data_IF_904248978022
#
_entry.id   IF_904248978022
#
_cell.length_a   1.000
_cell.length_b   1.000
_cell.length_c   1.000
_cell.angle_alpha   90.00
_cell.angle_beta   90.00
_cell.angle_gamma   90.00
#
_symmetry.space_group_name_H-M   'P 1'
#
loop_
_entity.id
_entity.type
_entity.pdbx_description
1 polymer ?
#
# COMPACT_ATOMS: atom_id res chain seq x y z
N UNK A 1 26.95 7.68 -73.85
CA UNK A 1 28.11 8.09 -73.91
C UNK A 1 27.93 9.26 -73.87
N UNK A 2 28.64 9.73 -72.54
CA UNK A 2 30.05 10.29 -72.51
C UNK A 2 30.22 11.53 -72.98
N UNK A 3 30.06 12.46 -71.55
CA UNK A 3 30.86 13.29 -70.42
C UNK A 3 32.18 13.51 -71.65
N UNK A 4 32.47 15.02 -70.92
CA UNK A 4 33.86 14.91 -70.37
C UNK A 4 34.28 16.81 -70.48
N UNK A 5 34.36 17.81 -69.74
CA UNK A 5 35.23 18.28 -68.35
C UNK A 5 35.47 19.61 -68.85
N UNK A 6 36.03 20.33 -67.94
CA UNK A 6 37.16 21.22 -67.55
C UNK A 6 36.67 21.93 -66.40
N UNK A 7 36.96 21.87 -64.76
CA UNK A 7 37.66 22.16 -64.36
C UNK A 7 37.54 24.24 -63.54
N UNK A 8 37.63 24.38 -62.84
CA UNK A 8 38.46 24.35 -61.19
C UNK A 8 38.23 24.77 -60.56
N UNK A 9 38.60 24.87 -59.17
CA UNK A 9 39.65 25.89 -57.57
C UNK A 9 37.84 25.95 -56.54
N UNK A 10 38.44 25.47 -55.76
CA UNK A 10 38.49 26.30 -54.42
C UNK A 10 37.75 26.75 -53.42
N UNK A 11 37.98 26.64 -52.28
CA UNK A 11 37.99 27.01 -51.05
C UNK A 11 36.17 27.16 -50.40
N UNK A 12 36.02 26.20 -49.26
CA UNK A 12 35.59 26.69 -48.24
C UNK A 12 35.43 27.69 -48.01
N UNK A 13 34.01 28.05 -47.91
CA UNK A 13 33.68 29.66 -47.54
C UNK A 13 32.38 29.37 -46.15
N UNK A 14 32.72 29.51 -45.20
CA UNK A 14 31.67 29.27 -43.71
C UNK A 14 30.42 30.69 -44.30
N UNK A 15 29.21 30.21 -43.88
CA UNK A 15 28.36 31.24 -43.75
C UNK A 15 27.88 31.88 -42.54
N UNK A 16 28.63 32.71 -42.27
CA UNK A 16 27.93 33.61 -41.33
C UNK A 16 27.33 33.96 -41.65
N UNK A 17 25.73 33.90 -40.78
CA UNK A 17 24.62 34.85 -40.86
C UNK A 17 23.06 34.29 -40.30
N UNK A 18 23.11 33.82 -39.25
CA UNK A 18 21.63 33.99 -38.59
C UNK A 18 21.37 34.96 -38.37
N UNK A 19 20.13 35.24 -38.90
CA UNK A 19 19.11 36.35 -38.37
C UNK A 19 18.36 35.72 -37.58
N UNK A 20 18.23 36.65 -36.47
CA UNK A 20 17.61 36.44 -35.30
C UNK A 20 15.84 37.15 -35.65
N UNK A 21 14.59 36.79 -35.81
CA UNK A 21 13.68 36.85 -35.96
C UNK A 21 12.69 36.05 -35.74
N UNK A 22 11.43 36.30 -34.88
CA UNK A 22 10.24 36.03 -34.52
C UNK A 22 10.37 34.02 -34.18
N UNK A 23 10.33 33.74 -32.69
CA UNK A 23 9.89 32.91 -31.95
C UNK A 23 9.80 33.49 -30.49
N UNK A 24 10.02 34.77 -30.60
CA UNK A 24 9.38 34.97 -29.03
C UNK A 24 7.82 35.02 -28.70
N UNK A 25 7.89 34.00 -28.46
CA UNK A 25 6.52 33.63 -27.46
C UNK A 25 6.88 34.56 -26.14
N UNK A 26 6.41 35.87 -25.94
CA UNK A 26 6.68 36.24 -24.10
C UNK A 26 5.94 35.56 -23.68
N UNK A 27 6.57 35.20 -22.73
CA UNK A 27 5.87 34.82 -21.05
C UNK A 27 6.12 36.10 -20.69
N UNK A 28 4.64 36.64 -20.55
CA UNK A 28 4.25 37.42 -19.71
C UNK A 28 5.11 37.83 -19.09
N UNK A 29 5.74 39.54 -18.65
CA UNK A 29 6.11 39.59 -17.62
C UNK A 29 5.98 39.91 -16.34
N UNK A 30 6.55 39.19 -15.28
CA UNK A 30 6.79 38.75 -13.72
C UNK A 30 6.07 37.88 -12.79
N UNK A 31 6.83 37.05 -13.36
CA UNK A 31 6.61 35.56 -12.33
C UNK A 31 7.90 34.15 -11.81
N UNK A 32 8.85 35.62 -11.59
CA UNK A 32 9.96 34.10 -11.22
C UNK A 32 11.11 35.07 -10.20
N UNK A 33 10.50 36.00 -9.41
CA UNK A 33 11.11 36.84 -8.98
C UNK A 33 11.64 36.20 -7.01
N UNK A 34 11.20 34.96 -6.98
CA UNK A 34 11.18 34.42 -5.78
C UNK A 34 11.73 32.96 -5.59
N UNK A 35 12.30 32.12 -7.03
CA UNK A 35 12.23 30.82 -7.30
C UNK A 35 14.28 30.75 -7.43
N UNK A 36 14.99 29.78 -7.01
CA UNK A 36 16.11 29.76 -7.58
C UNK A 36 16.09 29.37 -9.38
N UNK A 37 17.08 30.41 -10.13
CA UNK A 37 17.07 29.75 -11.69
C UNK A 37 18.24 28.24 -11.87
N UNK A 38 17.84 27.78 -12.07
CA UNK A 38 19.11 26.38 -12.55
C UNK A 38 20.17 27.03 -13.40
N UNK A 39 21.01 26.66 -13.30
CA UNK A 39 22.69 27.35 -14.69
C UNK A 39 21.67 26.79 -15.61
N UNK A 40 21.73 27.61 -16.80
CA UNK A 40 21.27 27.23 -18.10
C UNK A 40 22.11 26.75 -19.03
N UNK A 41 21.94 24.87 -19.33
CA UNK A 41 22.75 24.24 -19.58
C UNK A 41 22.50 24.32 -20.80
N UNK A 42 23.82 24.50 -22.20
CA UNK A 42 23.74 24.75 -23.59
C UNK A 42 22.56 25.47 -24.40
N UNK A 43 21.40 25.43 -24.02
CA UNK A 43 20.30 25.86 -24.53
C UNK A 43 19.47 26.47 -24.40
N UNK A 44 19.67 27.72 -23.69
CA UNK A 44 19.41 29.48 -23.44
C UNK A 44 18.31 29.06 -22.72
N UNK A 45 17.22 27.65 -22.96
CA UNK A 45 16.09 28.28 -21.79
C UNK A 45 16.45 28.14 -20.17
N UNK A 46 16.23 28.71 -19.64
CA UNK A 46 15.86 29.28 -17.81
C UNK A 46 14.52 28.28 -17.73
N UNK A 47 14.82 27.42 -16.74
CA UNK A 47 13.59 27.27 -15.98
C UNK A 47 13.11 27.61 -14.62
N UNK A 48 12.10 28.19 -14.96
CA UNK A 48 11.56 28.13 -13.18
C UNK A 48 11.42 26.95 -12.65
N UNK A 49 11.63 27.13 -11.59
CA UNK A 49 11.24 25.95 -10.63
C UNK A 49 10.46 26.73 -9.63
N UNK A 50 9.36 25.83 -9.33
CA UNK A 50 8.44 26.52 -7.35
C UNK A 50 9.32 25.33 -7.24
N UNK A 51 9.53 25.87 -5.96
CA UNK A 51 9.95 24.90 -4.87
C UNK A 51 8.23 24.11 -4.15
N UNK A 52 8.01 22.92 -4.27
CA UNK A 52 7.28 22.57 -3.97
C UNK A 52 7.49 22.49 -2.62
N UNK A 53 8.36 22.45 -1.97
CA UNK A 53 8.97 22.50 -0.39
C UNK A 53 8.27 24.29 0.30
N UNK A 54 7.37 24.66 -0.62
CA UNK A 54 6.43 25.95 0.46
C UNK A 54 5.88 24.87 1.51
N UNK A 55 5.24 25.41 2.81
CA UNK A 55 4.86 25.61 3.71
C UNK A 55 4.20 24.69 4.03
N UNK A 56 3.56 23.48 4.47
CA UNK A 56 2.43 22.68 4.60
C UNK A 56 1.22 23.68 5.09
N UNK A 57 -0.16 23.49 4.43
CA UNK A 57 -1.24 23.99 5.23
C UNK A 57 -1.54 23.73 6.29
N UNK A 58 -2.19 24.05 7.20
CA UNK A 58 -2.65 23.78 8.77
C UNK A 58 -3.38 22.71 8.60
N UNK A 59 -4.32 22.43 7.44
CA UNK A 59 -5.13 21.82 7.13
C UNK A 59 -4.38 20.17 6.97
N UNK A 60 -3.64 19.88 6.79
CA UNK A 60 -3.06 19.54 5.61
C UNK A 60 -2.31 18.66 6.95
N UNK A 61 -1.77 19.48 7.74
CA UNK A 61 -0.97 19.00 9.26
C UNK A 61 -2.06 18.31 9.98
N UNK A 62 -3.26 19.07 10.18
CA UNK A 62 -4.09 18.41 10.94
C UNK A 62 -4.84 17.08 10.41
N UNK A 63 -4.55 16.92 9.29
CA UNK A 63 -5.29 15.54 8.57
C UNK A 63 -4.40 14.13 8.91
N UNK A 64 -3.07 14.58 8.66
CA UNK A 64 -2.10 13.73 8.59
C UNK A 64 -2.24 13.08 10.07
N UNK A 65 -2.11 13.86 10.85
CA UNK A 65 -1.96 13.97 12.60
C UNK A 65 -3.13 13.08 12.65
N UNK A 66 -4.58 13.11 12.53
CA UNK A 66 -5.48 12.51 12.69
C UNK A 66 -5.20 11.08 11.72
N UNK A 67 -5.31 11.48 10.91
CA UNK A 67 -5.00 9.98 9.92
C UNK A 67 -3.74 8.86 10.47
N UNK A 68 -2.59 9.77 11.08
CA UNK A 68 -1.80 8.62 11.73
C UNK A 68 -2.29 7.71 13.10
N UNK A 69 -2.83 8.63 13.71
CA UNK A 69 -3.89 8.06 15.21
C UNK A 69 -4.78 7.09 14.83
N UNK A 70 -5.70 7.13 13.53
CA UNK A 70 -6.33 6.42 13.39
C UNK A 70 -5.97 5.14 12.87
N UNK A 71 -4.76 5.67 11.78
CA UNK A 71 -3.64 4.17 11.40
C UNK A 71 -3.16 3.90 12.77
N UNK A 72 -2.71 4.43 13.85
CA UNK A 72 -2.06 2.95 15.00
C UNK A 72 -3.40 2.59 15.52
N UNK A 73 -4.23 2.92 15.89
CA UNK A 73 -5.74 2.66 16.39
C UNK A 73 -6.28 1.55 15.50
N UNK A 74 -6.18 1.62 14.33
CA UNK A 74 -6.50 0.31 12.75
C UNK A 74 -5.19 -0.93 13.74
N UNK A 75 -4.19 -0.98 13.38
CA UNK A 75 -3.00 -1.71 13.66
C UNK A 75 -3.39 -2.47 15.14
N UNK A 76 -3.19 -1.30 16.40
CA UNK A 76 -3.50 -2.12 17.95
C UNK A 76 -4.23 -2.76 17.93
N UNK A 77 -6.08 -2.22 17.45
CA UNK A 77 -6.87 -3.42 17.17
C UNK A 77 -6.84 -4.25 16.75
N UNK A 78 -6.50 -4.49 15.42
CA UNK A 78 -5.69 -5.67 14.87
C UNK A 78 -5.24 -6.96 15.84
N UNK A 79 -3.86 -5.89 16.08
CA UNK A 79 -3.04 -7.14 17.11
C UNK A 79 -3.68 -7.28 18.45
N UNK A 80 -5.20 -6.33 19.06
CA UNK A 80 -5.97 -7.43 19.64
C UNK A 80 -6.48 -8.15 19.69
N UNK A 81 -7.32 -7.93 18.13
CA UNK A 81 -7.89 -9.14 18.06
C UNK A 81 -7.56 -10.52 17.87
N UNK A 82 -6.10 -10.22 16.93
CA UNK A 82 -5.27 -11.48 17.07
C UNK A 82 -5.11 -12.56 18.32
N UNK A 83 -4.48 -11.27 19.29
CA UNK A 83 -4.17 -11.86 20.77
C UNK A 83 -5.41 -12.09 21.17
N UNK A 84 -6.49 -11.52 21.62
CA UNK A 84 -8.05 -12.19 22.18
C UNK A 84 -8.57 -13.70 21.04
N UNK A 85 -8.07 -13.56 19.78
CA UNK A 85 -8.74 -14.83 18.75
C UNK A 85 -7.36 -15.92 19.90
N UNK A 86 -6.18 -15.77 19.70
CA UNK A 86 -5.33 -16.26 19.83
C UNK A 86 -5.27 -17.20 21.21
N UNK A 87 -5.97 -16.37 22.44
CA UNK A 87 -6.43 -17.06 23.46
C UNK A 87 -7.39 -17.57 23.92
N UNK A 88 -8.75 -17.80 22.86
CA UNK A 88 -9.77 -18.69 22.47
C UNK A 88 -8.98 -20.02 21.97
N UNK A 89 -8.11 -19.84 20.46
CA UNK A 89 -7.54 -21.11 20.04
C UNK A 89 -6.81 -21.97 21.17
N UNK A 90 -6.04 -21.41 22.45
CA UNK A 90 -4.84 -22.15 23.31
C UNK A 90 -5.98 -23.21 23.84
N UNK A 91 -7.08 -22.88 24.40
CA UNK A 91 -8.13 -23.87 24.67
C UNK A 91 -8.90 -24.88 23.66
N UNK A 92 -8.62 -24.75 22.46
CA UNK A 92 -9.18 -25.87 21.54
C UNK A 92 -8.08 -26.97 21.13
N UNK A 93 -6.83 -27.26 21.71
CA UNK A 93 -5.83 -28.15 21.27
C UNK A 93 -6.79 -29.68 21.08
N UNK A 94 -5.75 -30.33 20.16
CA UNK A 94 -6.67 -31.60 20.14
C UNK A 94 -6.82 -32.80 21.26
N UNK A 95 -5.87 -32.49 22.16
CA UNK A 95 -6.24 -32.92 23.95
C UNK A 95 -7.05 -32.31 24.53
N UNK A 96 -7.32 -30.96 24.73
CA UNK A 96 -8.07 -30.27 24.83
C UNK A 96 -9.87 -30.73 24.79
N UNK A 97 -9.93 -31.29 23.30
CA UNK A 97 -11.00 -31.66 23.06
C UNK A 97 -11.97 -32.98 23.53
N UNK A 98 -10.84 -33.63 23.72
CA UNK A 98 -11.07 -35.26 24.41
C UNK A 98 -11.40 -35.20 25.59
N UNK A 99 -10.97 -33.98 26.63
CA UNK A 99 -11.29 -33.62 27.95
C UNK A 99 -12.39 -32.65 27.53
N UNK A 100 -12.82 -32.00 26.76
CA UNK A 100 -13.71 -31.16 26.81
C UNK A 100 -15.34 -32.20 26.70
N UNK A 101 -14.46 -33.40 25.82
CA UNK A 101 -16.58 -34.26 25.03
C UNK A 101 -16.40 -34.81 26.53
N UNK A 102 -15.16 -35.31 27.22
CA UNK A 102 -15.21 -36.01 28.51
C UNK A 102 -16.11 -35.22 29.76
N UNK A 103 -15.84 -33.86 29.64
CA UNK A 103 -16.74 -33.28 30.71
C UNK A 103 -18.07 -33.17 30.16
N UNK A 104 -18.27 -32.89 29.27
CA UNK A 104 -19.54 -32.69 29.06
C UNK A 104 -20.66 -34.39 29.11
N UNK A 105 -19.81 -35.13 28.84
CA UNK A 105 -20.50 -36.55 29.10
C UNK A 105 -20.27 -36.51 30.94
N UNK A 106 -19.67 -36.29 31.67
CA UNK A 106 -19.35 -35.90 33.09
C UNK A 106 -20.71 -34.72 33.66
N UNK A 107 -20.88 -33.68 33.18
CA UNK A 107 -21.77 -32.91 33.35
C UNK A 107 -23.65 -33.47 33.34
N UNK A 108 -23.37 -34.25 32.27
CA UNK A 108 -24.83 -34.80 31.83
C UNK A 108 -24.93 -36.29 33.27
N UNK A 109 -24.04 -37.10 33.21
CA UNK A 109 -24.12 -38.05 33.87
C UNK A 109 -23.53 -38.11 35.71
N UNK A 110 -23.19 -36.52 35.83
CA UNK A 110 -23.31 -36.15 37.51
C UNK A 110 -24.74 -35.55 37.98
N UNK A 111 -25.28 -35.15 37.04
CA UNK A 111 -26.92 -34.26 36.75
C UNK A 111 -26.76 -33.29 37.47
N UNK A 112 -25.68 -32.22 36.81
CA UNK A 112 -25.18 -31.04 36.97
C UNK A 112 -24.70 -30.63 38.25
N UNK A 113 -24.18 -31.49 39.07
CA UNK A 113 -23.10 -31.27 40.30
C UNK A 113 -21.51 -30.83 39.55
N UNK A 114 -21.27 -31.05 38.39
CA UNK A 114 -20.05 -31.00 38.08
C UNK A 114 -20.28 -29.42 36.78
N UNK A 115 -19.46 -28.45 37.10
CA UNK A 115 -20.08 -27.51 35.97
C UNK A 115 -19.03 -26.81 35.11
N UNK A 116 -17.87 -27.56 35.41
CA UNK A 116 -16.37 -26.93 34.07
C UNK A 116 -16.87 -26.61 32.93
N UNK A 117 -17.66 -27.84 32.38
CA UNK A 117 -18.26 -27.52 30.73
C UNK A 117 -19.03 -26.02 30.54
N UNK A 118 -19.91 -25.67 31.74
CA UNK A 118 -20.83 -24.46 31.83
C UNK A 118 -20.05 -23.04 32.17
N UNK A 119 -19.08 -23.25 32.65
CA UNK A 119 -18.05 -21.70 33.05
C UNK A 119 -17.23 -21.81 31.63
N UNK A 120 -16.57 -22.71 31.00
CA UNK A 120 -15.90 -22.63 29.67
C UNK A 120 -16.82 -22.19 29.05
N UNK A 121 -18.06 -22.78 28.37
CA UNK A 121 -18.89 -22.16 27.58
C UNK A 121 -19.12 -20.27 27.45
N UNK A 122 -19.51 -20.21 29.10
CA UNK A 122 -19.49 -18.20 29.26
C UNK A 122 -18.13 -17.71 29.09
N UNK A 123 -17.21 -18.42 29.22
CA UNK A 123 -15.66 -17.89 29.09
C UNK A 123 -15.82 -17.57 27.42
N UNK A 124 -16.18 -18.63 27.02
CA UNK A 124 -15.78 -18.82 25.31
C UNK A 124 -17.21 -17.75 24.77
N UNK A 125 -18.22 -17.34 25.27
CA UNK A 125 -19.33 -16.60 24.55
C UNK A 125 -18.47 -15.50 24.81
N UNK A 126 -18.32 -14.88 26.12
CA UNK A 126 -17.70 -13.39 26.35
C UNK A 126 -17.21 -13.19 25.61
N UNK A 127 -15.80 -14.07 25.34
CA UNK A 127 -14.43 -13.85 24.72
C UNK A 127 -14.58 -13.49 22.93
N UNK A 128 -15.97 -14.59 22.59
CA UNK A 128 -15.98 -14.34 21.09
C UNK A 128 -16.88 -13.12 21.00
N UNK A 129 -17.92 -12.64 21.55
CA UNK A 129 -18.02 -11.01 21.90
C UNK A 129 -17.44 -9.89 21.58
N UNK A 130 -16.48 -9.99 22.87
CA UNK A 130 -15.05 -8.80 22.53
C UNK A 130 -14.66 -9.36 20.75
N UNK A 131 -13.93 -10.48 20.71
CA UNK A 131 -13.58 -10.49 19.63
C UNK A 131 -14.30 -10.03 18.17
N UNK A 132 -15.63 -10.10 18.13
CA UNK A 132 -16.74 -9.30 17.14
C UNK A 132 -16.84 -8.07 17.51
N UNK A 133 -16.39 -7.52 18.81
CA UNK A 133 -17.03 -6.14 18.60
C UNK A 133 -15.51 -5.19 18.26
N UNK A 134 -14.23 -5.88 18.52
CA UNK A 134 -12.90 -5.38 18.17
C UNK A 134 -12.67 -5.44 16.86
N UNK A 135 -13.46 -6.40 16.01
CA UNK A 135 -13.48 -6.59 14.57
C UNK A 135 -14.21 -5.90 13.97
N UNK A 136 -15.38 -5.20 14.41
CA UNK A 136 -16.47 -4.20 13.94
C UNK A 136 -16.28 -2.71 14.10
N UNK A 137 -15.60 -2.54 15.21
CA UNK A 137 -14.64 -1.61 15.35
C UNK A 137 -13.55 -0.95 15.18
N UNK A 138 -12.64 -2.35 14.26
CA UNK A 138 -11.98 -2.12 13.90
C UNK A 138 -11.97 -1.77 12.12
N UNK A 139 -13.08 -2.55 11.67
CA UNK A 139 -13.81 -2.15 10.16
C UNK A 139 -14.44 -0.97 10.14
N UNK A 140 -14.72 -0.42 11.24
CA UNK A 140 -15.56 0.97 11.16
C UNK A 140 -14.17 1.97 10.77
N UNK A 141 -13.42 1.98 11.58
CA UNK A 141 -12.30 3.24 11.65
C UNK A 141 -11.62 2.55 10.44
N UNK A 142 -11.03 1.40 9.70
CA UNK A 142 -10.45 1.17 8.60
C UNK A 142 -11.59 2.12 7.41
N UNK A 143 -12.94 1.91 7.00
CA UNK A 143 -13.67 2.80 6.43
C UNK A 143 -13.42 4.05 6.97
N UNK A 144 -13.51 4.61 7.52
CA UNK A 144 -13.45 5.77 8.33
C UNK A 144 -12.15 6.80 7.42
N UNK A 145 -11.33 5.89 8.17
CA UNK A 145 -10.14 6.82 7.38
C UNK A 145 -9.88 7.05 5.91
N UNK A 146 -10.53 5.39 4.69
CA UNK A 146 -10.01 5.79 3.72
C UNK A 146 -11.44 6.34 3.01
N UNK A 147 -12.54 7.10 3.64
CA UNK A 147 -13.48 7.91 3.18
C UNK A 147 -12.88 9.55 3.65
N UNK A 148 -11.90 9.17 4.86
CA UNK A 148 -11.29 10.52 5.21
C UNK A 148 -10.52 10.84 3.90
N UNK A 149 -10.02 10.04 3.71
CA UNK A 149 -8.12 9.96 2.83
C UNK A 149 -8.81 10.73 1.26
N UNK A 150 -10.08 10.13 0.99
CA UNK A 150 -10.71 10.16 -0.26
C UNK A 150 -11.05 12.42 -0.51
N UNK A 151 -11.63 12.33 0.81
CA UNK A 151 -12.03 13.38 0.87
C UNK A 151 -11.26 14.75 0.87
N UNK A 152 -10.38 13.98 1.82
CA UNK A 152 -9.22 15.03 1.34
C UNK A 152 -8.50 15.25 0.07
N UNK A 153 -8.11 14.15 -0.45
CA UNK A 153 -7.41 14.01 -1.56
C UNK A 153 -8.80 14.76 -2.59
N UNK A 154 -9.99 14.79 -2.46
CA UNK A 154 -11.05 15.36 -3.43
C UNK A 154 -11.01 17.12 -3.50
N UNK A 155 -10.84 17.43 -1.98
CA UNK A 155 -10.53 18.53 -1.40
C UNK A 155 -9.67 19.70 -2.16
N UNK A 156 -8.67 18.81 -1.67
CA UNK A 156 -6.77 19.34 -2.93
C UNK A 156 -6.85 19.60 -4.17
N UNK A 157 -7.56 18.29 -4.33
CA UNK A 157 -7.92 18.24 -6.03
C UNK A 157 -8.96 19.50 -6.57
N UNK A 158 -9.96 20.13 -5.87
CA UNK A 158 -11.10 20.96 -6.19
C UNK A 158 -10.39 21.93 -5.74
N UNK A 159 -9.42 22.06 -4.90
CA UNK A 159 -8.69 23.60 -4.60
C UNK A 159 -7.79 23.75 -5.70
N UNK A 160 -8.02 23.43 -6.79
CA UNK A 160 -6.96 23.42 -7.85
C UNK A 160 -5.10 23.98 -7.83
N UNK A 161 -4.84 23.13 -6.59
CA UNK A 161 -3.97 23.53 -6.65
C UNK A 161 -2.57 22.72 -7.47
N UNK A 162 -1.61 23.58 -7.68
CA UNK A 162 -0.64 22.83 -8.51
C UNK A 162 -0.63 21.46 -8.50
N UNK A 163 -0.89 20.79 -9.74
CA UNK A 163 -0.60 19.45 -10.38
C UNK A 163 0.80 18.84 -9.37
N UNK A 164 1.27 19.09 -8.70
CA UNK A 164 2.63 18.66 -7.96
C UNK A 164 2.36 18.41 -6.71
N UNK A 165 1.63 19.59 -6.10
CA UNK A 165 0.85 19.43 -5.15
C UNK A 165 0.01 18.20 -4.69
N UNK A 166 -0.79 18.21 -5.04
CA UNK A 166 -1.96 17.47 -5.55
C UNK A 166 -0.88 15.46 -5.69
N UNK A 167 -0.34 15.38 -6.36
CA UNK A 167 0.50 14.50 -6.59
C UNK A 167 1.23 14.24 -5.10
N UNK A 168 1.89 14.77 -4.65
CA UNK A 168 2.80 14.68 -2.83
C UNK A 168 1.54 14.13 -2.29
N UNK A 169 0.30 14.90 -1.86
CA UNK A 169 -0.41 14.22 -1.14
C UNK A 169 -1.30 12.81 -1.50
N UNK A 170 -1.37 12.57 -3.17
CA UNK A 170 -1.61 11.33 -3.29
C UNK A 170 -0.57 10.38 -3.24
N UNK A 171 0.87 10.51 -2.84
CA UNK A 171 2.08 10.01 -2.94
C UNK A 171 2.11 9.46 -1.26
N UNK A 172 1.98 10.51 -0.02
CA UNK A 172 2.25 10.56 1.02
C UNK A 172 0.83 9.53 1.65
N UNK A 173 -0.61 9.93 1.25
CA UNK A 173 -1.40 9.13 1.45
C UNK A 173 -1.38 7.73 1.37
N UNK A 174 -1.08 7.60 0.06
CA UNK A 174 -0.29 5.92 -0.25
C UNK A 174 0.63 4.94 0.73
N UNK A 175 1.85 6.03 1.50
CA UNK A 175 2.62 5.56 2.28
C UNK A 175 2.08 5.50 3.37
N UNK A 176 1.17 5.72 4.29
CA UNK A 176 0.22 5.72 5.01
C UNK A 176 0.06 4.47 5.12
N UNK A 177 -1.15 4.15 3.79
CA UNK A 177 -1.71 2.95 3.42
C UNK A 177 -0.88 1.73 3.04
N UNK A 178 0.39 2.04 2.60
CA UNK A 178 1.06 0.86 2.58
C UNK A 178 1.50 0.58 4.22
N UNK A 179 2.26 1.65 4.92
CA UNK A 179 2.37 1.50 6.29
C UNK A 179 1.40 0.17 7.13
N UNK A 180 0.03 0.58 7.13
CA UNK A 180 -0.75 0.29 7.35
C UNK A 180 -1.25 -0.87 7.54
N UNK A 181 -0.92 -1.57 6.11
CA UNK A 181 -1.48 -2.60 5.03
C UNK A 181 -0.34 -3.44 5.01
N UNK A 182 0.96 -3.41 5.49
CA UNK A 182 1.87 -4.09 6.00
C UNK A 182 1.92 -4.25 7.44
N UNK A 183 2.00 -3.43 8.41
CA UNK A 183 1.75 -3.68 9.30
C UNK A 183 0.18 -4.85 10.12
N UNK A 184 -1.10 -4.01 9.70
CA UNK A 184 -2.23 -4.95 10.09
C UNK A 184 -2.27 -6.42 9.47
N UNK A 185 -3.03 -7.39 10.08
CA UNK A 185 -3.41 -8.54 10.11
C UNK A 185 -4.12 -8.09 8.15
N UNK A 186 -3.27 -9.12 7.13
CA UNK A 186 -3.71 -9.21 6.06
C UNK A 186 -4.52 -10.59 5.70
N UNK A 187 -4.29 -11.88 6.25
CA UNK A 187 -5.21 -12.18 6.74
C UNK A 187 -5.91 -13.26 7.93
N UNK A 188 -6.96 -13.71 7.91
CA UNK A 188 -7.25 -14.73 9.16
C UNK A 188 -8.10 -15.42 8.70
N UNK A 189 -7.57 -16.58 9.29
CA UNK A 189 -8.01 -17.89 9.01
C UNK A 189 -8.75 -18.36 10.04
N UNK A 190 -10.05 -18.78 10.08
CA UNK A 190 -10.37 -20.09 11.04
C UNK A 190 -11.07 -21.61 10.78
N UNK A 191 -10.37 -21.79 10.82
CA UNK A 191 -10.60 -23.19 10.66
C UNK A 191 -11.82 -23.68 11.49
N UNK A 192 -13.08 -23.46 11.16
CA UNK A 192 -14.68 -24.11 11.72
C UNK A 192 -14.77 -25.46 11.11
N UNK A 193 -14.48 -26.58 12.38
CA UNK A 193 -15.53 -27.44 11.70
C UNK A 193 -16.64 -27.93 13.13
N UNK A 194 -17.62 -27.92 11.89
CA UNK A 194 -18.99 -28.51 12.80
C UNK A 194 -18.60 -29.53 13.07
N UNK A 195 -18.77 -30.02 14.46
CA UNK A 195 -18.80 -31.86 14.74
C UNK A 195 -20.16 -31.83 15.17
N UNK A 196 -20.66 -32.58 15.06
CA UNK A 196 -22.26 -32.84 14.66
C UNK A 196 -22.28 -33.47 16.12
N UNK A 197 -21.65 -33.61 17.53
CA UNK A 197 -21.71 -34.04 18.59
C UNK A 197 -21.48 -32.69 19.52
N UNK A 198 -20.90 -31.69 19.13
CA UNK A 198 -20.12 -30.58 20.05
C UNK A 198 -20.71 -29.10 19.18
N UNK A 199 -20.91 -28.77 18.57
CA UNK A 199 -21.83 -27.43 17.90
C UNK A 199 -20.32 -27.07 17.33
N UNK A 200 -20.71 -25.71 16.91
CA UNK A 200 -19.11 -25.15 15.88
C UNK A 200 -18.09 -24.77 17.01
N UNK A 201 -17.07 -25.85 16.50
CA UNK A 201 -15.49 -25.46 17.49
C UNK A 201 -14.75 -24.97 16.34
N UNK A 202 -14.16 -24.05 17.04
CA UNK A 202 -13.27 -23.35 16.19
C UNK A 202 -11.40 -23.91 16.45
N UNK A 203 -11.38 -24.77 15.09
CA UNK A 203 -10.59 -25.70 15.31
C UNK A 203 -9.12 -25.15 15.10
N UNK A 204 -9.01 -23.90 14.47
CA UNK A 204 -7.18 -23.29 13.51
C UNK A 204 -7.54 -22.03 13.98
N UNK A 205 -6.68 -20.97 13.74
CA UNK A 205 -6.43 -20.01 13.75
C UNK A 205 -5.12 -19.47 13.47
N UNK A 206 -5.02 -19.23 12.17
CA UNK A 206 -3.59 -18.32 11.91
C UNK A 206 -4.07 -16.79 11.42
N UNK A 207 -3.83 -15.68 12.53
CA UNK A 207 -3.77 -14.51 11.50
C UNK A 207 -2.33 -14.44 11.34
N UNK A 208 -2.43 -13.86 9.80
CA UNK A 208 -0.72 -13.97 9.32
C UNK A 208 -1.20 -11.92 8.70
N UNK A 209 0.19 -11.47 9.02
CA UNK A 209 0.38 -10.27 8.51
C UNK A 209 1.05 -10.62 7.48
N UNK A 210 1.65 -9.64 6.31
CA UNK A 210 2.75 -9.47 5.42
C UNK A 210 4.23 -10.44 6.30
N UNK A 211 4.53 -9.05 7.03
CA UNK A 211 5.86 -9.33 7.44
C UNK A 211 5.89 -10.45 8.63
N UNK A 212 5.16 -10.89 8.74
CA UNK A 212 5.03 -12.52 9.63
C UNK A 212 5.01 -13.59 8.72
N UNK A 213 3.96 -13.62 7.57
CA UNK A 213 4.34 -14.63 6.88
C UNK A 213 5.84 -14.80 6.07
N UNK A 214 6.28 -14.04 5.31
CA UNK A 214 7.51 -13.50 5.28
C UNK A 214 9.08 -14.33 6.38
N UNK A 215 8.79 -14.04 7.44
CA UNK A 215 9.69 -14.27 8.96
C UNK A 215 8.97 -16.33 9.23
N UNK A 216 7.86 -16.51 8.75
CA UNK A 216 7.39 -17.77 9.29
C UNK A 216 7.71 -18.74 8.21
N UNK A 217 8.23 -18.14 6.61
CA UNK A 217 8.14 -19.23 5.28
C UNK A 217 9.91 -18.84 5.82
N UNK A 218 10.62 -17.88 5.88
CA UNK A 218 12.30 -18.11 6.15
C UNK A 218 12.44 -18.70 7.06
N UNK A 219 11.64 -18.83 8.47
CA UNK A 219 11.86 -19.83 9.17
C UNK A 219 11.53 -21.31 8.54
N UNK A 220 11.00 -21.65 7.69
CA UNK A 220 10.09 -22.86 7.19
C UNK A 220 11.97 -23.36 6.02
N UNK A 221 12.56 -22.80 6.07
CA UNK A 221 13.44 -22.70 4.74
C UNK A 221 12.83 -22.62 3.56
N UNK A 222 11.69 -22.17 2.90
CA UNK A 222 11.13 -21.66 1.83
C UNK A 222 11.51 -20.43 1.43
N UNK A 223 13.06 -20.24 1.15
CA UNK A 223 13.61 -18.97 0.91
C UNK A 223 12.93 -18.51 -0.49
N UNK A 224 12.65 -19.35 -1.54
CA UNK A 224 12.31 -18.40 -2.67
C UNK A 224 10.91 -18.13 -2.39
N UNK A 225 9.98 -18.41 -1.59
CA UNK A 225 8.80 -18.24 -1.61
C UNK A 225 8.75 -16.61 -0.76
N UNK A 226 9.61 -16.92 0.77
CA UNK A 226 10.11 -15.77 1.40
C UNK A 226 10.22 -14.57 1.01
N UNK A 227 11.18 -15.23 -0.23
CA UNK A 227 11.99 -13.81 -1.17
C UNK A 227 10.86 -13.29 -1.91
N UNK A 228 10.33 -13.95 -2.93
CA UNK A 228 9.01 -13.62 -3.94
C UNK A 228 8.31 -12.88 -3.19
N UNK A 229 7.59 -12.93 -1.72
CA UNK A 229 6.55 -12.42 -1.25
C UNK A 229 7.26 -11.09 -1.11
N UNK A 230 8.56 -10.95 -0.01
CA UNK A 230 9.17 -9.77 0.61
C UNK A 230 9.55 -8.93 -0.56
N UNK A 231 10.40 -9.19 -1.48
CA UNK A 231 10.45 -8.59 -2.93
C UNK A 231 9.48 -8.12 -3.45
N UNK A 232 7.89 -8.51 -3.52
CA UNK A 232 6.95 -8.31 -3.91
C UNK A 232 5.92 -7.17 -3.36
N UNK A 233 6.09 -7.72 -1.78
CA UNK A 233 4.77 -7.02 -0.77
C UNK A 233 5.67 -5.69 -0.16
N UNK A 234 6.90 -5.61 0.21
CA UNK A 234 7.82 -4.61 0.77
C UNK A 234 8.98 -4.12 -0.20
N UNK A 235 9.57 -4.67 -0.96
CA UNK A 235 10.74 -4.11 -1.78
C UNK A 235 10.35 -3.34 -2.95
N UNK A 236 9.47 -3.77 -3.65
CA UNK A 236 8.89 -3.08 -4.91
C UNK A 236 8.18 -2.11 -4.68
N UNK A 237 7.36 -1.74 -3.63
CA UNK A 237 6.43 -1.15 -3.22
C UNK A 237 6.83 0.36 -2.60
N UNK A 238 7.70 0.23 -1.72
CA UNK A 238 8.70 1.19 -1.20
C UNK A 238 9.69 1.70 -2.16
N UNK A 239 10.38 0.96 -3.34
CA UNK A 239 10.87 2.04 -4.26
C UNK A 239 9.85 2.27 -5.17
N UNK A 240 8.80 2.34 -5.35
CA UNK A 240 7.86 2.99 -6.00
C UNK A 240 6.88 4.05 -5.44
N UNK A 241 7.37 4.29 -4.31
CA UNK A 241 7.07 5.77 -3.31
C UNK A 241 8.19 6.03 -3.00
N UNK A 242 9.44 6.00 -3.23
CA UNK A 242 10.87 6.23 -3.15
C UNK A 242 10.68 7.79 -4.34
N UNK A 243 10.67 6.51 -5.39
CA UNK A 243 10.82 6.87 -7.06
C UNK A 243 9.78 8.12 -7.22
N UNK A 244 8.76 7.76 -6.76
CA UNK A 244 7.73 9.22 -6.63
C UNK A 244 7.83 9.83 -6.01
N UNK A 245 8.07 9.95 -4.96
CA UNK A 245 8.63 11.55 -3.75
C UNK A 245 10.16 12.11 -4.60
N UNK A 246 10.79 11.55 -5.58
CA UNK A 246 12.15 11.89 -6.09
C UNK A 246 11.29 12.37 -7.55
N UNK A 247 10.42 12.26 -7.90
CA UNK A 247 9.94 12.62 -8.93
C UNK A 247 8.91 14.07 -9.10
N UNK A 248 8.55 13.89 -7.33
CA UNK A 248 8.04 15.59 -7.25
C UNK A 248 9.08 16.68 -7.09
N UNK A 249 10.27 16.05 -5.27
CA UNK A 249 10.53 16.98 -5.05
C UNK A 249 12.18 16.95 -6.12
N UNK A 250 12.48 16.19 -6.72
CA UNK A 250 13.88 16.21 -7.60
C UNK A 250 13.30 17.51 -8.75
N UNK A 251 14.79 17.39 -9.83
CA UNK A 251 14.79 18.31 -10.42
C UNK A 251 15.75 17.87 -11.92
N UNK A 252 15.77 18.64 -13.40
CA UNK A 252 16.45 17.82 -14.29
C UNK A 252 16.36 16.52 -14.73
N UNK A 253 17.80 15.87 -14.38
CA UNK A 253 17.89 14.92 -14.68
C UNK A 253 17.50 13.90 -14.30
N UNK A 254 17.23 13.87 -12.71
CA UNK A 254 16.92 12.96 -11.17
C UNK A 254 15.45 12.87 -11.51
N UNK A 255 14.50 13.98 -11.53
CA UNK A 255 13.21 14.00 -12.43
C UNK A 255 12.60 13.15 -13.36
N UNK A 256 13.63 12.95 -14.47
CA UNK A 256 13.61 12.65 -15.63
C UNK A 256 13.64 11.45 -15.80
N UNK A 257 14.82 11.21 -15.14
CA UNK A 257 14.98 9.44 -15.07
C UNK A 257 13.49 8.96 -14.04
N UNK A 258 13.51 9.33 -12.70
CA UNK A 258 12.34 8.67 -11.93
C UNK A 258 11.26 8.63 -12.33
N UNK A 259 10.48 9.79 -13.50
CA UNK A 259 9.60 9.47 -14.16
C UNK A 259 9.52 8.48 -15.15
N UNK A 260 10.57 8.57 -15.46
CA UNK A 260 10.86 7.42 -17.18
C UNK A 260 10.72 5.82 -16.49
N UNK A 261 11.33 5.50 -14.91
CA UNK A 261 11.46 4.20 -14.66
C UNK A 261 10.30 4.36 -13.87
N UNK A 262 9.43 4.85 -12.96
CA UNK A 262 7.80 4.99 -12.53
C UNK A 262 7.17 4.53 -13.73
N UNK A 263 7.48 4.81 -15.05
CA UNK A 263 6.35 4.66 -15.95
C UNK A 263 6.48 2.99 -16.59
N UNK A 264 8.02 2.44 -15.88
CA UNK A 264 8.55 1.25 -16.46
C UNK A 264 7.86 -0.06 -15.50
N UNK A 265 8.07 1.06 -14.55
CA UNK A 265 7.97 -0.18 -13.53
C UNK A 265 6.01 -0.01 -12.86
N UNK A 266 5.43 0.77 -13.24
CA UNK A 266 4.35 1.06 -13.24
C UNK A 266 3.08 0.46 -13.46
N UNK A 267 3.45 -0.08 -14.95
CA UNK A 267 2.92 -1.12 -16.04
C UNK A 267 3.02 -2.07 -15.78
N UNK A 268 3.93 -2.53 -14.73
CA UNK A 268 4.41 -3.89 -13.89
C UNK A 268 3.82 -4.34 -12.05
N UNK A 269 3.24 -3.12 -12.15
CA UNK A 269 2.84 -2.91 -10.26
C UNK A 269 1.75 -3.32 -10.18
N UNK A 270 0.50 -3.57 -11.17
CA UNK A 270 -0.25 -4.47 -10.80
C UNK A 270 -0.08 -5.75 -10.64
N UNK A 271 0.61 -6.29 -11.22
CA UNK A 271 1.08 -8.00 -11.34
C UNK A 271 1.78 -8.33 -9.43
N UNK A 272 2.25 -7.58 -9.00
CA UNK A 272 2.75 -7.20 -7.39
C UNK A 272 1.22 -7.54 -6.72
N UNK A 273 0.48 -6.93 -6.52
CA UNK A 273 -0.65 -7.04 -5.58
C UNK A 273 -1.31 -8.47 -6.33
N UNK A 274 -1.88 -8.75 -7.76
CA UNK A 274 -1.87 -10.04 -8.18
C UNK A 274 -1.45 -11.24 -7.28
N UNK A 275 0.16 -11.08 -7.45
CA UNK A 275 1.10 -12.16 -7.07
C UNK A 275 1.10 -12.49 -5.77
N UNK A 276 0.74 -11.33 -4.89
CA UNK A 276 0.27 -11.65 -3.53
C UNK A 276 -0.61 -12.45 -3.20
N UNK A 277 -1.88 -11.82 -3.44
CA UNK A 277 -3.27 -12.67 -3.61
C UNK A 277 -3.47 -13.98 -4.11
N UNK A 278 -2.30 -14.23 -4.98
CA UNK A 278 -2.23 -15.64 -5.59
C UNK A 278 -1.90 -16.50 -4.73
N UNK A 279 -0.80 -15.80 -3.96
CA UNK A 279 -0.09 -16.41 -2.81
C UNK A 279 -0.36 -16.49 -1.62
N UNK A 280 -0.99 -15.47 -1.43
CA UNK A 280 -2.38 -15.96 -0.24
C UNK A 280 -3.34 -17.13 -0.18
N UNK A 281 -4.23 -17.16 -1.33
CA UNK A 281 -4.95 -17.85 -1.53
C UNK A 281 -4.44 -19.35 -1.55
N UNK A 282 -2.53 -19.72 -2.05
CA UNK A 282 -2.38 -21.12 -2.30
C UNK A 282 -2.30 -21.24 -0.72
N UNK A 283 -1.79 -20.11 0.03
CA UNK A 283 -1.20 -20.36 1.60
C UNK A 283 -2.63 -20.65 2.15
N UNK A 284 -4.12 -19.87 1.80
CA UNK A 284 -4.99 -20.19 2.43
C UNK A 284 -5.57 -21.38 2.09
N UNK A 285 -5.25 -22.06 1.08
CA UNK A 285 -5.81 -23.51 0.43
C UNK A 285 -5.05 -24.36 0.82
N UNK A 286 -3.86 -24.43 1.67
CA UNK A 286 -2.79 -25.20 2.15
C UNK A 286 -3.49 -25.62 4.16
N UNK A 287 -4.36 -24.64 4.01
CA UNK A 287 -4.90 -24.51 5.34
C UNK A 287 -6.80 -25.77 5.57
N UNK A 288 -7.05 -25.90 4.33
CA UNK A 288 -7.49 -27.79 4.15
C UNK A 288 -9.12 -26.87 4.26
N UNK A 289 -9.59 -28.42 3.77
CA UNK A 289 -11.37 -28.27 3.31
C UNK A 289 -12.67 -28.11 4.17
N UNK A 290 -12.02 -27.31 5.84
CA UNK A 290 -12.80 -27.26 6.47
C UNK A 290 -12.68 -25.94 6.87
N UNK A 291 -12.00 -24.65 6.22
CA UNK A 291 -11.53 -23.34 6.64
C UNK A 291 -12.60 -22.44 6.12
N UNK A 292 -12.49 -21.46 7.23
CA UNK A 292 -12.94 -20.16 6.70
C UNK A 292 -12.06 -19.23 6.80
N UNK A 293 -11.71 -18.43 5.93
CA UNK A 293 -10.95 -17.84 5.42
C UNK A 293 -11.23 -16.64 5.05
N UNK A 294 -10.81 -15.40 6.21
CA UNK A 294 -11.03 -13.95 5.47
C UNK A 294 -10.17 -12.99 5.85
N UNK A 295 -10.74 -12.11 4.67
CA UNK A 295 -9.42 -10.73 4.55
C UNK A 295 -9.83 -9.86 5.80
N UNK A 296 -7.97 -10.01 6.15
CA UNK A 296 -7.95 -8.80 7.58
C UNK A 296 -8.52 -7.38 6.68
N UNK A 297 -8.00 -6.23 7.27
CA UNK A 297 -7.63 -4.85 7.46
C UNK A 297 -6.90 -4.55 5.92
N UNK A 298 -5.49 -5.68 6.55
CA UNK A 298 -4.03 -4.99 5.78
C UNK A 298 -4.54 -5.16 4.16
N UNK A 299 -5.22 -5.99 3.62
CA UNK A 299 -5.14 -6.13 2.03
C UNK A 299 -5.97 -5.22 1.47
N UNK A 300 -6.86 -4.92 2.28
CA UNK A 300 -8.09 -3.25 1.95
C UNK A 300 -6.66 -2.38 1.64
N UNK A 301 -5.90 -2.05 2.92
CA UNK A 301 -4.77 -1.11 2.64
C UNK A 301 -3.70 -0.79 1.43
N UNK A 302 -3.12 -2.29 1.44
CA UNK A 302 -2.59 -2.61 0.65
C UNK A 302 -2.90 -2.50 -0.63
N UNK A 303 -4.38 -2.55 -0.89
CA UNK A 303 -4.83 -2.56 -2.25
C UNK A 303 -5.05 -0.80 -2.39
N UNK A 304 -5.70 -0.30 -1.28
CA UNK A 304 -5.31 1.51 -1.87
C UNK A 304 -4.44 1.86 -1.90
N UNK A 305 -2.83 1.65 -1.23
CA UNK A 305 -2.29 1.88 -1.54
C UNK A 305 -1.67 1.33 -3.11
N UNK A 306 -1.62 0.67 -3.87
CA UNK A 306 -1.51 0.17 -4.83
C UNK A 306 -2.30 0.95 -5.66
N UNK A 307 -3.49 1.28 -5.92
CA UNK A 307 -4.38 2.09 -6.37
C UNK A 307 -4.36 3.53 -6.49
N UNK A 308 -3.72 3.96 -5.51
CA UNK A 308 -3.22 5.36 -5.36
C UNK A 308 -2.06 5.68 -5.72
N UNK A 309 -0.95 4.62 -5.91
CA UNK A 309 0.53 4.91 -6.36
C UNK A 309 0.44 5.16 -8.29
N UNK A 310 -0.68 4.03 -8.28
CA UNK A 310 -0.87 3.84 -10.17
C UNK A 310 -1.38 5.35 -10.38
N UNK A 311 -2.63 5.81 -9.68
CA UNK A 311 -2.61 7.25 -9.74
C UNK A 311 -1.34 8.17 -9.77
N UNK A 312 -0.74 8.03 -9.10
CA UNK A 312 0.38 8.83 -8.72
C UNK A 312 1.13 8.47 -9.96
N UNK A 313 1.19 7.48 -10.43
CA UNK A 313 2.53 7.38 -11.63
C UNK A 313 1.59 8.13 -13.04
N UNK A 314 0.03 7.34 -13.04
CA UNK A 314 -0.54 8.09 -14.79
C UNK A 314 -0.74 9.64 -14.34
N UNK A 315 -0.85 10.01 -13.06
CA UNK A 315 -0.88 11.82 -13.50
C UNK A 315 0.59 12.43 -13.36
N UNK A 316 1.81 11.94 -13.03
CA UNK A 316 3.04 11.41 -13.34
C UNK A 316 3.09 11.98 -15.14
N UNK A 317 2.71 10.70 -15.26
CA UNK A 317 2.91 10.51 -16.82
C UNK A 317 1.99 11.45 -17.72
N UNK A 318 0.84 12.25 -17.91
CA UNK A 318 -0.25 12.78 -18.46
C UNK A 318 0.76 13.98 -18.80
N UNK A 319 1.40 15.13 -17.92
CA UNK A 319 2.41 16.27 -17.77
C UNK A 319 3.18 16.06 -18.90
N UNK A 320 3.41 15.06 -20.04
CA UNK A 320 4.25 15.10 -20.98
C UNK A 320 3.41 15.11 -22.36
N UNK A 321 2.09 14.81 -22.20
CA UNK A 321 1.70 14.87 -23.92
C UNK A 321 1.06 16.40 -24.65
N UNK A 322 2.02 17.79 -23.89
CA UNK A 322 1.78 19.18 -24.49
C UNK A 322 2.85 19.46 -24.93
N UNK A 323 3.83 19.11 -24.98
CA UNK A 323 5.28 19.98 -25.38
C UNK A 323 6.04 19.72 -26.28
#
# INVERSE_FOLDING_TARGET
>A
MQAVWASTAASSAIPTRLRPNNLIHQLPDGYCDKSPMLPAQATGRAYCYDPVMRKPSIASLIYYLIAAIIGVAIVALGMETDAAYKSLYARFTPEMRTEAAINRLLEKLSLGLYDEAETDRQHIAATSERVLLLRTWGNQLAVAFLILSVSFLALVGLQNSKRQRFTLHLLLVAALCLAIGLSAPMLSIVAQREVAVLGQVILRFESKAILQTIITLAAREQWVMAGALALFSVVVPWAKLCLGLVSVAGHGHARRWSVRVMHAVGRWSMTDVFVVAVLLAFMAGEAGDSTNAWVGHGLWFFASYALLSWLAAARLSSGRGSA
#
